data_IF_459981464899
#
_entry.id   IF_459981464899
#
_cell.length_a   1.000
_cell.length_b   1.000
_cell.length_c   1.000
_cell.angle_alpha   90.00
_cell.angle_beta   90.00
_cell.angle_gamma   90.00
#
_symmetry.space_group_name_H-M   'P 1'
#
loop_
_entity.id
_entity.type
_entity.pdbx_description
1 polymer ?
#
# COMPACT_ATOMS: atom_id res chain seq x y z
N UNK A 1 -15.32 -15.72 -1.59
CA UNK A 1 -15.08 -14.60 -2.50
C UNK A 1 -13.54 -14.29 -3.06
N UNK A 2 -13.36 -14.00 -4.17
CA UNK A 2 -12.13 -13.23 -4.41
C UNK A 2 -11.88 -11.95 -4.52
N UNK A 3 -11.19 -11.00 -3.43
CA UNK A 3 -11.15 -9.91 -3.33
C UNK A 3 -10.56 -9.58 -5.08
N UNK A 4 -10.79 -8.14 -4.93
CA UNK A 4 -10.34 -7.54 -6.37
C UNK A 4 -8.90 -7.49 -6.38
N UNK A 5 -7.97 -7.09 -7.70
CA UNK A 5 -6.98 -7.14 -7.35
C UNK A 5 -6.47 -5.35 -6.98
N UNK A 6 -7.18 -4.40 -6.91
CA UNK A 6 -7.00 -3.17 -5.54
C UNK A 6 -7.12 -3.75 -4.85
N UNK A 7 -7.59 -3.94 -4.16
CA UNK A 7 -8.20 -4.81 -3.03
C UNK A 7 -6.62 -5.09 -2.26
N UNK A 8 -6.30 -6.31 -2.80
CA UNK A 8 -5.40 -7.52 -2.80
C UNK A 8 -4.22 -6.80 -2.66
N UNK A 9 -3.96 -5.63 -3.63
CA UNK A 9 -2.58 -5.34 -3.34
C UNK A 9 -2.79 -3.73 -2.32
N UNK A 10 -3.50 -3.01 -2.15
CA UNK A 10 -3.60 -2.16 -1.31
C UNK A 10 -3.93 -3.07 -0.07
N UNK A 11 -4.29 -3.72 0.68
CA UNK A 11 -3.96 -4.70 1.63
C UNK A 11 -3.10 -5.42 1.76
N UNK A 12 -1.73 -5.43 1.06
CA UNK A 12 -0.36 -5.72 0.84
C UNK A 12 0.55 -5.04 1.03
N UNK A 13 -0.20 -3.37 0.94
CA UNK A 13 0.72 -2.30 1.14
C UNK A 13 0.87 -1.93 2.65
N UNK A 14 -0.24 -2.17 3.07
CA UNK A 14 -1.45 -1.93 4.32
C UNK A 14 -0.08 -2.65 5.45
N UNK A 15 -0.02 -3.96 5.12
CA UNK A 15 0.36 -5.54 5.91
C UNK A 15 1.69 -5.00 6.21
N UNK A 16 2.61 -4.50 4.86
CA UNK A 16 3.57 -3.87 4.73
C UNK A 16 4.24 -2.98 5.84
N UNK A 17 3.68 -1.87 5.19
CA UNK A 17 3.92 -0.60 6.24
C UNK A 17 3.28 -0.91 7.92
N UNK A 18 2.28 -1.62 8.05
CA UNK A 18 1.72 -1.96 9.78
C UNK A 18 2.98 -3.26 10.27
N UNK A 19 3.24 -4.30 9.51
CA UNK A 19 3.96 -5.37 9.50
C UNK A 19 5.69 -4.42 10.33
N UNK A 20 6.14 -3.54 9.42
CA UNK A 20 7.65 -2.49 9.45
C UNK A 20 7.02 -1.69 10.70
N UNK A 21 5.99 -1.45 10.94
CA UNK A 21 5.85 -0.59 12.02
C UNK A 21 6.80 0.68 12.59
N UNK A 22 7.74 0.39 13.65
CA UNK A 22 8.90 1.44 14.05
C UNK A 22 9.83 1.23 13.51
N UNK A 23 10.40 -0.39 12.87
CA UNK A 23 11.58 -0.73 12.17
C UNK A 23 11.21 -0.01 10.54
N UNK A 24 10.68 0.59 10.27
CA UNK A 24 10.25 0.94 9.01
C UNK A 24 11.15 2.08 8.87
N UNK A 25 12.14 2.40 8.12
CA UNK A 25 12.56 3.22 7.57
C UNK A 25 12.14 4.53 6.86
N UNK A 26 12.16 5.83 7.20
CA UNK A 26 11.07 7.13 6.79
C UNK A 26 11.27 6.80 5.38
N UNK A 27 12.53 6.55 4.38
CA UNK A 27 12.32 6.80 3.48
C UNK A 27 11.74 5.10 2.76
N UNK A 28 11.48 3.69 3.46
CA UNK A 28 10.46 3.17 2.75
C UNK A 28 9.62 3.37 3.42
N UNK A 29 8.79 4.06 4.33
CA UNK A 29 7.64 4.34 4.49
C UNK A 29 6.79 5.10 3.67
N UNK A 30 7.91 6.12 3.50
CA UNK A 30 7.40 7.06 2.08
C UNK A 30 7.17 6.56 0.22
N UNK A 31 7.76 5.59 0.35
CA UNK A 31 7.97 4.65 -1.18
C UNK A 31 6.50 3.54 -0.86
N UNK A 32 6.66 3.29 -0.29
CA UNK A 32 5.05 2.61 0.25
C UNK A 32 3.81 3.23 0.25
N UNK A 33 3.87 4.40 0.97
CA UNK A 33 2.56 5.29 0.74
C UNK A 33 2.47 5.87 -0.37
N UNK A 34 3.68 6.53 -1.24
CA UNK A 34 3.14 6.66 -2.70
C UNK A 34 2.70 5.34 -3.45
N UNK A 35 3.23 4.41 -3.39
CA UNK A 35 2.66 3.21 -3.66
C UNK A 35 1.15 3.41 -3.96
N UNK A 36 0.81 3.69 -2.15
CA UNK A 36 -0.75 3.48 -2.22
C UNK A 36 -1.15 4.50 -3.29
N UNK A 37 -1.06 5.74 -3.55
CA UNK A 37 -1.30 7.07 -4.27
C UNK A 37 -1.29 6.89 -5.52
N UNK A 38 -0.19 6.21 -6.41
CA UNK A 38 0.13 5.57 -7.89
C UNK A 38 -1.19 4.47 -7.71
N UNK A 39 -1.28 3.62 -6.75
CA UNK A 39 -2.68 2.45 -6.97
C UNK A 39 -4.21 2.85 -6.70
N UNK A 40 -4.22 4.16 -6.13
CA UNK A 40 -5.47 5.06 -6.05
C UNK A 40 -5.77 5.04 -7.68
N UNK A 41 -4.85 6.11 -8.03
CA UNK A 41 -4.45 6.90 -10.02
C UNK A 41 -4.94 5.91 -10.38
N UNK A 42 -4.28 4.26 -10.50
CA UNK A 42 -4.16 3.43 -11.29
C UNK A 42 -6.05 2.55 -11.69
N UNK A 43 -6.73 2.92 -10.35
CA UNK A 43 -7.73 2.07 -10.23
C UNK A 43 -8.99 3.05 -10.61
N UNK A 44 -8.46 4.34 -10.81
CA UNK A 44 -9.89 5.35 -10.93
C UNK A 44 -10.30 5.36 -8.87
N UNK A 45 -9.71 5.65 -8.04
CA UNK A 45 -10.06 5.82 -6.35
C UNK A 45 -9.43 6.74 -5.85
N UNK A 46 -8.98 8.01 -6.42
CA UNK A 46 -8.80 9.19 -6.48
C UNK A 46 -9.57 9.83 -5.51
#
# INVERSE_FOLDING_TARGET
RKSSPYQSAMSMLNFYINRGGKNLGAAQRRVLERAKSELRKKFGRL
#
